data_IF_694157401079
#
_entry.id   IF_694157401079
#
_cell.length_a   1.000
_cell.length_b   1.000
_cell.length_c   1.000
_cell.angle_alpha   90.00
_cell.angle_beta   90.00
_cell.angle_gamma   90.00
#
_symmetry.space_group_name_H-M   'P 1'
#
loop_
_entity.id
_entity.type
_entity.pdbx_description
1 polymer ?
#
# COMPACT_ATOMS: atom_id res chain seq x y z
N UNK A 1 1.58 19.89 -6.51
CA UNK A 1 1.84 18.12 -6.78
C UNK A 1 2.99 17.62 -6.61
N UNK A 2 4.26 18.28 -6.29
CA UNK A 2 5.54 17.51 -6.15
C UNK A 2 5.62 17.50 -4.44
N UNK A 3 5.11 17.83 -3.76
CA UNK A 3 4.79 17.35 -2.05
C UNK A 3 4.07 16.24 -2.18
N UNK A 4 2.68 16.26 -2.76
CA UNK A 4 1.84 15.21 -2.73
C UNK A 4 2.34 13.73 -3.44
N UNK A 5 3.40 14.06 -4.49
CA UNK A 5 3.66 12.88 -5.57
C UNK A 5 4.74 12.12 -4.56
N UNK A 6 5.81 12.84 -4.03
CA UNK A 6 6.58 12.85 -2.97
C UNK A 6 6.17 11.55 -2.08
N UNK A 7 4.84 12.03 -1.08
CA UNK A 7 4.21 10.90 -0.08
C UNK A 7 3.13 9.98 -0.51
N UNK A 8 2.95 10.32 -1.60
CA UNK A 8 2.24 9.07 -2.50
C UNK A 8 3.66 8.04 -2.49
N UNK A 9 4.54 8.12 -2.55
CA UNK A 9 5.08 6.71 -2.99
C UNK A 9 5.87 6.45 -2.10
N UNK A 10 6.10 7.04 -1.05
CA UNK A 10 6.64 6.48 0.44
C UNK A 10 5.51 5.57 0.74
N UNK A 11 6.02 4.23 0.85
CA UNK A 11 5.06 3.67 1.50
C UNK A 11 5.24 3.34 2.93
N UNK A 12 6.18 4.52 3.40
CA UNK A 12 6.25 4.50 5.13
C UNK A 12 5.01 5.68 5.73
N UNK A 13 5.07 6.54 4.65
CA UNK A 13 3.88 7.90 5.06
C UNK A 13 2.92 7.31 4.38
N UNK A 14 2.48 6.24 3.66
CA UNK A 14 1.23 6.12 2.92
C UNK A 14 1.07 4.86 4.40
N UNK A 15 1.13 4.06 4.54
CA UNK A 15 0.69 2.91 5.60
C UNK A 15 -0.23 3.00 6.47
N UNK A 16 0.63 4.40 7.50
CA UNK A 16 -0.73 4.90 8.44
C UNK A 16 -2.15 5.15 8.00
N UNK A 17 -1.92 5.50 6.48
CA UNK A 17 -3.33 6.32 5.92
C UNK A 17 -4.57 4.73 5.95
N UNK A 18 -3.83 3.90 6.20
CA UNK A 18 -4.89 2.24 5.79
C UNK A 18 -5.28 1.73 7.25
N UNK A 19 -5.97 1.46 7.38
CA UNK A 19 -6.87 0.94 8.81
C UNK A 19 -6.08 -0.28 8.96
N UNK A 20 -5.20 0.16 10.15
CA UNK A 20 -4.91 -1.29 10.81
C UNK A 20 -3.76 -1.49 10.04
N UNK A 21 -3.10 -0.94 8.95
CA UNK A 21 -1.88 -1.28 8.45
C UNK A 21 -0.39 -0.81 9.32
N UNK A 22 0.05 -1.45 8.95
CA UNK A 22 2.08 -0.95 9.58
C UNK A 22 3.23 -1.78 8.71
N UNK A 23 3.46 -1.11 7.91
CA UNK A 23 5.34 -2.07 7.62
C UNK A 23 5.95 -2.73 9.35
N UNK A 24 6.17 -4.23 8.51
CA UNK A 24 6.92 -4.56 9.17
C UNK A 24 8.87 -4.93 9.41
N UNK A 25 8.71 -4.73 8.07
CA UNK A 25 10.18 -4.29 7.23
C UNK A 25 10.04 -4.07 5.80
N UNK A 26 11.77 -2.97 5.40
CA UNK A 26 11.82 -3.35 4.13
C UNK A 26 12.88 -3.97 3.66
N UNK A 27 12.30 -4.58 2.63
CA UNK A 27 12.98 -5.82 2.37
C UNK A 27 14.19 -5.06 1.56
N UNK A 28 13.81 -3.96 0.41
CA UNK A 28 14.46 -3.67 -0.65
C UNK A 28 13.86 -2.53 -0.81
N UNK A 29 14.12 -1.66 -2.02
CA UNK A 29 13.86 -0.23 -2.58
C UNK A 29 12.58 -0.39 -2.88
N UNK A 30 12.34 -0.93 -3.60
CA UNK A 30 10.63 -1.55 -3.99
C UNK A 30 9.76 -2.41 -3.10
N UNK A 31 10.35 -3.55 -2.65
CA UNK A 31 9.41 -4.13 -1.78
C UNK A 31 9.32 -4.09 -0.45
N UNK A 32 8.78 -4.33 0.15
CA UNK A 32 7.64 -3.95 1.53
C UNK A 32 6.94 -5.25 2.39
N UNK A 33 7.33 -5.39 3.45
CA UNK A 33 6.49 -6.37 4.43
C UNK A 33 5.77 -5.39 5.53
N UNK A 34 4.78 -5.69 5.24
CA UNK A 34 3.58 -5.46 6.55
C UNK A 34 2.36 -6.31 6.76
N UNK A 35 1.50 -5.88 7.85
CA UNK A 35 0.12 -6.25 8.32
C UNK A 35 -0.65 -5.13 7.91
N UNK A 36 -1.76 -5.72 8.02
CA UNK A 36 -3.19 -4.89 7.85
C UNK A 36 -4.16 -5.85 8.85
N UNK A 37 -4.65 -4.92 9.84
CA UNK A 37 -5.83 -5.49 10.53
C UNK A 37 -6.75 -4.46 9.93
N UNK A 38 -8.10 -4.99 9.40
CA UNK A 38 -9.42 -4.73 9.09
C UNK A 38 -10.43 -4.85 9.93
N UNK A 39 -11.23 -4.30 10.48
CA UNK A 39 -12.71 -4.48 10.93
C UNK A 39 -13.87 -4.47 9.87
N UNK A 40 -14.44 -5.24 9.38
CA UNK A 40 -15.51 -5.09 8.44
C UNK A 40 -17.01 -5.33 9.10
N UNK A 41 -17.77 -4.43 9.69
CA UNK A 41 -18.98 -5.27 10.19
C UNK A 41 -18.40 -6.08 11.63
N UNK A 42 -19.13 -6.85 11.58
CA UNK A 42 -18.87 -7.86 13.21
C UNK A 42 -17.19 -9.22 13.17
N UNK A 43 -16.86 -8.82 11.34
CA UNK A 43 -15.98 -9.45 11.03
C UNK A 43 -14.59 -8.88 11.36
N UNK A 44 -13.55 -9.61 12.12
CA UNK A 44 -11.74 -8.81 12.26
C UNK A 44 -11.19 -9.82 11.49
N UNK A 45 -10.39 -9.31 10.26
CA UNK A 45 -9.74 -9.71 9.54
C UNK A 45 -7.91 -9.19 9.50
N UNK A 46 -6.81 -10.40 9.79
CA UNK A 46 -5.70 -9.79 9.69
C UNK A 46 -4.75 -10.79 9.01
N UNK A 47 -4.27 -9.72 8.06
CA UNK A 47 -3.33 -10.16 6.94
C UNK A 47 -1.62 -9.64 7.19
N UNK A 48 -0.57 -10.68 6.94
CA UNK A 48 0.33 -10.63 6.23
C UNK A 48 0.85 -10.61 5.54
N UNK A 49 1.90 -9.69 4.84
CA UNK A 49 1.67 -9.57 3.44
C UNK A 49 3.04 -8.61 2.96
N UNK A 50 3.08 -8.93 1.74
CA UNK A 50 4.08 -8.08 0.58
C UNK A 50 3.62 -7.80 -0.35
N UNK A 51 4.12 -6.08 0.06
CA UNK A 51 3.75 -4.64 -1.44
C UNK A 51 4.85 -4.75 -2.10
N UNK A 52 4.81 -4.53 -3.78
CA UNK A 52 5.82 -3.94 -4.15
C UNK A 52 5.18 -2.88 -5.50
N UNK A 53 6.75 -1.73 -5.21
CA UNK A 53 6.48 -1.07 -6.45
C UNK A 53 6.92 -1.04 -7.42
N UNK A 54 5.61 -1.01 -8.08
CA UNK A 54 6.68 -2.14 -9.53
C UNK A 54 6.54 -0.94 -11.08
N UNK A 55 5.94 0.50 -10.67
CA UNK A 55 6.15 1.59 -11.36
C UNK A 55 5.99 2.63 -10.98
N UNK A 56 7.43 3.44 -10.78
CA UNK A 56 7.03 4.97 -10.21
C UNK A 56 7.33 5.97 -11.30
N UNK A 57 6.50 6.28 -11.84
CA UNK A 57 6.59 7.64 -13.02
C UNK A 57 6.84 8.62 -12.62
N UNK A 58 8.01 9.80 -12.12
CA UNK A 58 8.14 10.78 -11.81
C UNK A 58 7.20 12.08 -12.41
N UNK A 59 7.74 12.16 -14.42
CA UNK A 59 7.12 12.91 -14.71
C UNK A 59 5.50 12.90 -15.47
N UNK A 60 4.79 11.75 -15.13
CA UNK A 60 3.35 11.37 -15.01
C UNK A 60 2.66 11.43 -13.43
N UNK A 61 3.09 11.70 -12.58
CA UNK A 61 3.24 11.46 -11.18
C UNK A 61 2.47 9.88 -11.10
N UNK A 62 2.54 8.97 -11.75
CA UNK A 62 1.65 7.98 -11.89
C UNK A 62 2.73 6.75 -11.31
N UNK A 63 1.76 5.65 -10.06
CA UNK A 63 2.68 5.23 -9.61
C UNK A 63 1.80 3.54 -9.65
N UNK A 64 1.97 2.69 -9.45
CA UNK A 64 1.36 1.14 -9.68
C UNK A 64 2.11 0.49 -8.94
N UNK A 65 1.27 -0.12 -8.18
CA UNK A 65 1.73 -0.82 -6.62
C UNK A 65 1.38 -2.47 -6.88
N UNK A 66 1.59 -3.59 -6.41
CA UNK A 66 0.93 -5.09 -6.09
C UNK A 66 1.28 -5.19 -4.82
N UNK A 67 0.14 -6.11 -4.10
CA UNK A 67 -0.09 -6.69 -2.89
C UNK A 67 -0.14 -7.75 -2.83
N UNK A 68 0.14 -8.75 -2.06
CA UNK A 68 -0.02 -10.15 -1.76
C UNK A 68 -0.16 -10.24 -0.34
N UNK A 69 -0.97 -11.29 0.34
CA UNK A 69 -1.27 -11.02 1.94
C UNK A 69 -1.91 -12.22 2.04
N UNK A 70 -1.52 -13.09 3.17
CA UNK A 70 -2.30 -14.20 3.80
C UNK A 70 -2.48 -13.87 4.75
N UNK A 71 -4.27 -14.25 5.42
CA UNK A 71 -4.86 -14.19 6.66
C UNK A 71 -4.36 -14.91 7.69
N UNK A 72 -3.92 -14.19 9.06
CA UNK A 72 -3.23 -15.19 9.67
C UNK A 72 -4.04 -16.03 10.61
N UNK A 73 -5.21 -16.07 10.39
CA UNK A 73 -6.33 -17.35 10.98
C UNK A 73 -6.01 -18.75 9.78
N UNK A 74 -5.77 -18.62 8.36
CA UNK A 74 -5.17 -19.31 7.74
C UNK A 74 -7.03 -19.53 6.67
N UNK A 75 -7.71 -18.08 6.98
CA UNK A 75 -9.20 -18.06 6.24
C UNK A 75 -8.86 -18.01 5.04
N UNK A 76 -7.95 -17.58 4.36
CA UNK A 76 -7.78 -17.05 3.06
C UNK A 76 -6.47 -16.02 2.52
N UNK A 77 -6.15 -15.79 1.19
CA UNK A 77 -5.11 -14.82 0.52
C UNK A 77 -5.98 -13.64 -0.03
N UNK A 78 -5.41 -12.49 0.24
CA UNK A 78 -5.62 -11.43 -0.55
C UNK A 78 -4.47 -10.98 -1.93
N UNK A 79 -5.25 -10.16 -2.94
CA UNK A 79 -4.22 -9.85 -3.85
C UNK A 79 -4.45 -8.31 -4.07
N UNK A 80 -3.59 -7.45 -4.34
CA UNK A 80 -4.08 -6.48 -5.01
C UNK A 80 -3.24 -5.60 -5.74
N UNK A 81 -3.90 -4.96 -6.75
CA UNK A 81 -3.17 -4.13 -7.64
C UNK A 81 -3.57 -2.76 -7.55
N UNK A 82 -2.82 -1.64 -6.59
CA UNK A 82 -3.17 -0.42 -7.45
C UNK A 82 -2.64 0.69 -8.15
N UNK A 83 -3.35 1.38 -8.79
CA UNK A 83 -2.51 2.42 -9.75
C UNK A 83 -3.00 3.40 -9.16
N UNK A 84 -2.06 4.87 -8.79
CA UNK A 84 -2.30 5.91 -8.62
C UNK A 84 -1.80 7.17 -9.57
N UNK A 85 -2.22 8.09 -9.32
CA UNK A 85 -2.17 9.43 -10.52
C UNK A 85 -2.14 10.77 -9.34
N UNK A 86 -1.30 11.83 -9.43
CA UNK A 86 -1.41 12.76 -8.86
C UNK A 86 -1.91 13.83 -9.81
N UNK A 87 -2.71 14.45 -9.66
CA UNK A 87 -3.40 15.34 -10.96
C UNK A 87 -3.35 16.69 -10.12
N UNK A 88 -3.16 17.84 -10.66
CA UNK A 88 -3.56 19.39 -10.18
C UNK A 88 -4.66 19.62 -10.04
N UNK A 89 -5.40 20.28 -9.23
CA UNK A 89 -6.70 20.46 -8.61
C UNK A 89 -6.95 21.51 -9.92
N UNK A 90 -7.69 22.15 -11.13
CA UNK A 90 -7.98 23.15 -11.37
C UNK A 90 -8.41 24.51 -10.50
N UNK A 91 -7.96 25.52 -10.92
CA UNK A 91 -8.19 26.45 -10.21
C UNK A 91 -9.66 27.19 -10.09
#
# INVERSE_FOLDING_TARGET
AARVWAYLIDPERVAPCLPGARLTEVRDENTFLGEMTVKVGPVKASYQGEVELVEADDAERRVKMTGKGMEKSGGGSARMTMVSRVTPLPA
#
